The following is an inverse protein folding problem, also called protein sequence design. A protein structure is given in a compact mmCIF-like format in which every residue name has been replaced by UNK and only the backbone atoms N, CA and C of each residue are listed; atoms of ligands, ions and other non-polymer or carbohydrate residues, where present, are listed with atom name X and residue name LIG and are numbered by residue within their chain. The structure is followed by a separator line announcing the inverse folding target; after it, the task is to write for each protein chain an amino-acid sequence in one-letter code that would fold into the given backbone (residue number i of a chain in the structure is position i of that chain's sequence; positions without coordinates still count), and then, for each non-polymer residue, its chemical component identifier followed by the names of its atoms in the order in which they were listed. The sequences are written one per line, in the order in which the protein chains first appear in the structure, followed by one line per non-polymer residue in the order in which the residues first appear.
data_IF_302971032947
#
_entry.id   IF_302971032947
#
_cell.length_a   1.000
_cell.length_b   1.000
_cell.length_c   1.000
_cell.angle_alpha   90.00
_cell.angle_beta   90.00
_cell.angle_gamma   90.00
#
_symmetry.space_group_name_H-M   'P 1'
#
loop_
_entity.id
_entity.type
_entity.pdbx_description
1 polymer ?
#
# COMPACT_ATOMS: atom_id res chain seq x y z
N UNK A 1 19.01 -11.56 -6.47
CA UNK A 1 18.43 -11.22 -8.03
C UNK A 1 18.33 -9.99 -8.09
N UNK A 2 18.31 -9.32 -9.43
CA UNK A 2 19.18 -7.69 -10.29
C UNK A 2 18.20 -6.79 -9.63
N UNK A 3 19.13 -6.17 -9.15
CA UNK A 3 17.94 -4.42 -8.98
C UNK A 3 17.68 -3.60 -10.14
N UNK A 4 16.84 -3.97 -10.36
CA UNK A 4 16.16 -2.97 -11.49
C UNK A 4 16.04 -1.21 -10.61
N UNK A 5 17.02 -0.31 -11.65
CA UNK A 5 16.86 1.04 -11.21
C UNK A 5 15.39 1.81 -11.23
N UNK A 6 14.97 1.99 -10.66
CA UNK A 6 13.79 3.18 -10.74
C UNK A 6 14.56 4.31 -11.69
N UNK A 7 14.90 4.43 -12.98
CA UNK A 7 15.36 5.53 -14.01
C UNK A 7 14.24 6.33 -13.92
N UNK A 8 14.01 7.10 -13.07
CA UNK A 8 13.28 8.35 -13.39
C UNK A 8 13.58 9.12 -15.10
N UNK A 9 12.60 8.81 -15.86
CA UNK A 9 12.99 9.17 -17.37
C UNK A 9 12.04 10.26 -17.39
N UNK A 10 13.00 12.11 -17.44
CA UNK A 10 12.79 13.10 -17.19
C UNK A 10 12.15 13.45 -18.50
N UNK A 11 11.44 14.74 -19.12
CA UNK A 11 11.02 15.25 -19.98
C UNK A 11 10.90 14.84 -21.51
N UNK A 12 10.59 14.57 -22.37
CA UNK A 12 10.44 14.50 -23.58
C UNK A 12 8.72 14.95 -24.02
N UNK A 13 8.47 16.15 -24.57
CA UNK A 13 7.26 16.87 -24.97
C UNK A 13 7.24 15.87 -26.45
N UNK A 14 6.70 15.05 -26.86
CA UNK A 14 5.89 14.48 -28.27
C UNK A 14 4.43 15.11 -28.00
N UNK A 15 4.17 15.77 -29.10
CA UNK A 15 3.21 16.02 -29.76
C UNK A 15 2.12 15.06 -30.41
N UNK A 16 0.53 15.44 -29.83
CA UNK A 16 -0.48 14.79 -31.07
C UNK A 16 0.35 13.88 -31.94
N UNK A 17 -0.28 12.74 -31.79
CA UNK A 17 -1.72 12.13 -33.25
C UNK A 17 -2.30 10.41 -32.43
N UNK A 18 -3.62 10.80 -32.89
CA UNK A 18 -4.46 9.87 -33.03
C UNK A 18 -5.12 8.97 -31.62
N UNK A 19 -5.80 8.90 -31.21
CA UNK A 19 -7.27 7.90 -32.10
C UNK A 19 -8.66 8.80 -31.05
N UNK A 20 -9.57 9.51 -31.76
CA UNK A 20 -11.06 10.00 -31.63
C UNK A 20 -11.84 8.09 -31.25
N UNK A 21 -12.66 8.48 -29.95
CA UNK A 21 -13.53 7.76 -29.40
C UNK A 21 -12.67 6.52 -28.13
N UNK A 22 -12.06 7.39 -27.32
CA UNK A 22 -12.20 7.32 -25.99
C UNK A 22 -12.18 8.28 -25.16
N UNK A 23 -13.20 9.23 -24.72
CA UNK A 23 -13.51 10.28 -24.09
C UNK A 23 -13.30 9.76 -22.80
N UNK A 24 -11.80 9.65 -21.86
CA UNK A 24 -11.31 9.81 -21.01
C UNK A 24 -12.23 10.56 -20.42
N UNK A 25 -13.03 10.78 -19.18
CA UNK A 25 -13.74 11.91 -18.39
C UNK A 25 -12.80 12.64 -17.71
N UNK A 26 -12.36 14.14 -17.91
CA UNK A 26 -11.56 14.88 -17.22
C UNK A 26 -12.18 14.89 -16.47
N UNK A 27 -11.24 13.95 -15.21
CA UNK A 27 -11.60 14.36 -13.50
C UNK A 27 -11.16 15.64 -13.35
N UNK A 28 -12.19 16.65 -12.51
CA UNK A 28 -11.35 17.70 -11.81
C UNK A 28 -10.06 17.01 -11.31
N UNK A 29 -9.26 18.19 -10.97
CA UNK A 29 -7.99 17.92 -10.14
C UNK A 29 -8.92 17.68 -8.58
N UNK A 30 -8.97 16.74 -8.12
CA UNK A 30 -9.27 16.20 -6.80
C UNK A 30 -8.14 16.91 -6.05
N UNK A 31 -8.01 17.43 -4.98
CA UNK A 31 -7.36 18.19 -4.08
C UNK A 31 -6.57 16.77 -3.78
N UNK A 32 -4.97 16.63 -4.33
CA UNK A 32 -4.43 15.38 -3.76
C UNK A 32 -4.03 15.68 -2.45
N UNK A 33 -4.85 14.91 -1.59
CA UNK A 33 -4.85 14.75 0.00
C UNK A 33 -3.71 13.31 0.04
N UNK A 34 -2.62 13.71 0.28
CA UNK A 34 -1.30 12.59 0.51
C UNK A 34 -1.41 12.01 1.89
N UNK A 35 -1.10 10.88 2.25
CA UNK A 35 -1.35 9.81 3.13
C UNK A 35 -0.04 9.66 2.89
N UNK A 36 -0.18 9.31 4.44
CA UNK A 36 1.42 9.12 4.85
C UNK A 36 1.49 7.69 4.99
N UNK A 37 2.94 6.58 4.44
CA UNK A 37 3.44 5.33 4.65
C UNK A 37 3.62 4.80 5.25
N UNK A 38 4.24 5.47 6.23
CA UNK A 38 5.42 5.39 7.36
C UNK A 38 6.42 4.44 6.33
N UNK A 39 6.50 4.85 4.94
CA UNK A 39 7.81 3.71 4.58
C UNK A 39 8.63 4.69 3.43
N UNK A 40 9.75 4.78 4.09
CA UNK A 40 10.51 5.97 3.05
C UNK A 40 10.77 5.52 1.78
N UNK A 41 10.59 4.00 0.96
CA UNK A 41 10.69 3.89 -0.40
C UNK A 41 9.21 4.64 -1.12
N UNK A 42 8.16 4.82 -0.40
CA UNK A 42 6.84 5.05 -1.15
C UNK A 42 6.69 6.25 -0.65
N UNK A 43 6.99 7.15 0.00
CA UNK A 43 6.90 8.27 0.58
C UNK A 43 5.34 8.61 1.01
N UNK A 44 4.97 9.57 0.67
CA UNK A 44 3.48 10.26 0.63
C UNK A 44 2.58 9.29 -0.59
N UNK A 45 1.56 9.05 0.00
CA UNK A 45 0.81 8.84 -1.88
C UNK A 45 -0.44 9.54 -1.92
N UNK A 46 -0.65 10.11 -3.14
CA UNK A 46 -2.40 10.42 -3.27
C UNK A 46 -3.00 9.22 -2.95
N UNK A 47 -4.31 9.62 -2.49
CA UNK A 47 -5.50 8.47 -2.00
C UNK A 47 -5.88 7.97 -3.43
N UNK A 48 -6.37 6.80 -3.13
CA UNK A 48 -6.82 5.86 -4.96
C UNK A 48 -5.24 5.02 -5.00
N UNK A 49 -4.01 5.52 -4.60
CA UNK A 49 -2.70 4.70 -5.21
C UNK A 49 -2.86 3.17 -5.24
N UNK A 50 -2.76 2.59 -5.93
CA UNK A 50 -2.29 1.61 -6.08
C UNK A 50 -0.96 0.87 -6.27
N UNK A 51 -0.04 0.58 -5.83
CA UNK A 51 1.12 -0.20 -5.66
C UNK A 51 1.76 -1.73 -5.57
N UNK A 52 2.55 -1.84 -5.68
CA UNK A 52 3.40 -3.03 -5.72
C UNK A 52 4.43 -2.95 -5.13
N UNK A 53 5.45 -3.91 -4.27
CA UNK A 53 6.40 -4.11 -3.76
C UNK A 53 6.94 -5.72 -3.47
N UNK A 54 7.93 -5.96 -4.09
CA UNK A 54 8.77 -7.13 -4.60
C UNK A 54 9.67 -7.12 -2.68
N UNK A 55 9.55 -8.37 -2.38
CA UNK A 55 10.21 -8.33 -1.04
C UNK A 55 11.47 -10.04 -1.58
N UNK A 56 12.22 -10.17 -0.42
CA UNK A 56 13.24 -10.93 -0.53
C UNK A 56 12.64 -12.57 0.25
N UNK A 57 12.20 -12.19 1.44
CA UNK A 57 12.10 -12.75 2.54
C UNK A 57 10.29 -12.80 3.16
N UNK A 58 10.24 -13.76 3.79
CA UNK A 58 8.76 -13.64 4.57
C UNK A 58 8.86 -12.42 5.55
N UNK A 59 10.01 -11.98 6.45
CA UNK A 59 10.37 -11.03 6.97
C UNK A 59 10.25 -9.59 6.38
N UNK A 60 10.79 -9.25 5.41
CA UNK A 60 10.32 -8.04 4.32
C UNK A 60 9.24 -8.23 4.48
N UNK A 61 8.52 -8.69 4.04
CA UNK A 61 7.13 -8.59 3.76
C UNK A 61 6.54 -8.36 4.44
N UNK A 62 6.62 -9.23 5.75
CA UNK A 62 6.05 -8.55 7.32
C UNK A 62 6.25 -6.76 7.49
N UNK A 63 7.20 -6.90 7.66
CA UNK A 63 8.21 -5.85 7.89
C UNK A 63 7.36 -4.15 7.23
N UNK A 64 7.27 -4.41 5.55
CA UNK A 64 6.23 -3.75 4.74
C UNK A 64 4.97 -3.77 4.79
N UNK A 65 4.36 -4.75 5.24
CA UNK A 65 3.08 -5.01 5.56
C UNK A 65 1.95 -3.99 6.40
N UNK A 66 3.14 -4.44 7.69
CA UNK A 66 3.14 -4.11 9.47
C UNK A 66 3.02 -2.51 9.30
N UNK A 67 4.43 -1.85 8.81
CA UNK A 67 4.43 -0.53 8.95
C UNK A 67 3.34 0.05 8.04
N UNK A 68 2.47 -0.03 6.74
CA UNK A 68 1.40 0.24 5.96
C UNK A 68 0.61 0.39 6.70
N UNK A 69 -0.18 -1.10 7.46
CA UNK A 69 -1.09 -1.22 8.70
C UNK A 69 -1.11 -0.19 9.45
N UNK A 70 0.11 0.09 10.72
CA UNK A 70 0.27 0.87 11.19
C UNK A 70 -0.08 2.44 10.77
N UNK A 71 0.71 2.77 9.89
CA UNK A 71 0.41 4.00 9.53
C UNK A 71 -1.36 4.30 9.00
N UNK A 72 -2.21 2.88 8.30
CA UNK A 72 -3.15 3.41 8.66
C UNK A 72 -4.26 3.64 9.74
N UNK A 73 -3.56 2.44 10.50
CA UNK A 73 -4.32 2.54 11.58
C UNK A 73 -4.08 3.62 12.49
N UNK A 74 -3.21 3.78 12.57
CA UNK A 74 -3.07 5.60 13.23
C UNK A 74 -3.78 6.56 12.87
N UNK A 75 -3.54 6.79 11.71
CA UNK A 75 -4.28 7.61 10.84
C UNK A 75 -6.30 7.58 10.55
N UNK A 76 -6.49 6.58 11.78
CA UNK A 76 -8.21 6.01 11.80
C UNK A 76 -8.51 5.36 10.38
N UNK A 77 -7.78 4.65 9.40
CA UNK A 77 -8.05 4.19 8.30
C UNK A 77 -8.29 2.73 8.21
N UNK A 78 -9.69 1.82 7.84
CA UNK A 78 -9.52 0.80 7.64
C UNK A 78 -8.70 -0.05 7.03
N UNK A 79 -7.87 -1.29 7.64
CA UNK A 79 -6.68 -1.62 6.98
C UNK A 79 -7.18 -3.27 6.70
N UNK A 80 -7.27 -3.20 5.17
CA UNK A 80 -7.52 -4.92 4.58
C UNK A 80 -6.54 -5.15 4.51
N UNK A 81 -6.06 -6.79 4.92
CA UNK A 81 -5.13 -7.25 4.66
C UNK A 81 -5.44 -8.44 4.32
N UNK A 82 -5.08 -9.22 2.72
CA UNK A 82 -5.41 -10.28 2.09
C UNK A 82 -3.98 -11.14 2.17
N UNK A 83 -4.01 -12.13 3.05
CA UNK A 83 -2.49 -13.17 3.28
C UNK A 83 -2.37 -14.15 2.61
N UNK A 84 -1.56 -14.79 1.62
CA UNK A 84 -1.00 -15.64 0.69
C UNK A 84 0.07 -16.70 1.64
N UNK A 85 -0.32 -17.91 0.65
CA UNK A 85 1.39 -18.49 1.45
C UNK A 85 2.56 -18.52 0.66
N UNK A 86 3.66 -17.80 1.89
CA UNK A 86 3.97 -19.23 2.85
C UNK A 86 3.68 -18.22 4.42
N UNK A 87 2.43 -16.84 4.01
CA UNK A 87 2.13 -16.16 5.36
C UNK A 87 0.79 -16.56 5.82
N UNK A 88 0.50 -17.15 7.08
CA UNK A 88 -0.57 -17.27 7.81
C UNK A 88 -1.01 -16.27 8.26
N UNK A 89 -2.45 -15.73 8.60
CA UNK A 89 -3.33 -14.69 8.90
C UNK A 89 -2.73 -15.08 10.39
N UNK A 90 -2.48 -15.96 11.32
CA UNK A 90 -1.99 -16.47 12.85
C UNK A 90 -0.86 -15.28 13.27
N UNK A 91 0.43 -15.38 11.82
CA UNK A 91 1.99 -14.69 11.74
C UNK A 91 1.33 -13.19 11.39
N UNK A 92 0.68 -12.69 10.89
CA UNK A 92 0.59 -11.90 10.23
C UNK A 92 -0.52 -10.69 11.40
N UNK A 93 -1.08 -11.83 12.34
CA UNK A 93 -1.72 -11.06 13.64
C UNK A 93 -0.96 -10.79 14.81
N UNK A 94 -0.17 -11.86 14.00
CA UNK A 94 0.84 -11.60 15.89
C UNK A 94 2.42 -10.84 15.43
N UNK A 95 2.53 -10.59 14.15
CA UNK A 95 3.39 -9.60 13.36
C UNK A 95 2.62 -8.13 14.37
N UNK A 96 1.41 -7.88 13.43
CA UNK A 96 0.41 -6.60 14.31
C UNK A 96 0.70 -6.76 15.40
N UNK A 97 0.15 -7.84 16.76
CA UNK A 97 0.43 -7.60 17.98
C UNK A 97 1.85 -6.84 18.65
N UNK A 98 2.95 -7.43 17.94
CA UNK A 98 3.94 -7.07 18.13
C UNK A 98 4.63 -5.59 18.26
N UNK A 99 4.29 -4.90 16.70
CA UNK A 99 4.62 -3.64 15.74
C UNK A 99 3.61 -2.56 16.32
N UNK A 100 2.00 -3.01 17.12
CA UNK A 100 1.23 -1.90 16.88
C UNK A 100 0.79 -2.11 18.79
N UNK A 101 1.20 -0.77 19.16
CA UNK A 101 0.61 -0.83 20.84
C UNK A 101 -0.93 -0.55 20.77
N UNK A 102 -1.48 -1.50 22.26
CA UNK A 102 -3.30 -1.66 21.73
C UNK A 102 -3.64 -1.85 20.72
N UNK A 103 -2.79 -3.07 19.94
CA UNK A 103 -3.35 -3.65 19.03
C UNK A 103 -4.37 -3.77 18.85
N UNK A 104 -5.01 -4.76 19.82
CA UNK A 104 -6.15 -5.77 20.04
C UNK A 104 -7.49 -4.99 19.87
N UNK A 105 -7.41 -3.73 20.26
CA UNK A 105 -8.47 -2.28 20.09
C UNK A 105 -8.72 -2.34 18.48
N UNK A 106 -7.99 -2.67 17.88
CA UNK A 106 -8.34 -2.25 16.22
C UNK A 106 -8.95 -3.64 16.00
N UNK A 107 -8.68 -4.56 16.87
CA UNK A 107 -9.74 -6.19 15.99
C UNK A 107 -10.88 -6.11 16.69
N UNK A 108 -11.37 -5.25 17.94
CA UNK A 108 -12.38 -4.97 18.62
C UNK A 108 -12.75 -3.67 17.97
N UNK A 109 -12.67 -3.09 17.26
CA UNK A 109 -13.09 -1.95 16.56
C UNK A 109 -13.40 -2.04 15.27
N UNK A 110 -13.26 -3.28 15.11
CA UNK A 110 -12.91 -3.65 13.58
C UNK A 110 -12.34 -3.03 12.36
N UNK A 111 -11.29 -1.89 12.69
CA UNK A 111 -10.48 -1.26 12.15
C UNK A 111 -9.71 -1.86 11.47
N UNK A 112 -9.32 -2.93 11.48
CA UNK A 112 -8.83 -4.20 10.24
C UNK A 112 -8.94 -5.80 10.53
N UNK A 113 -9.16 -5.67 9.13
CA UNK A 113 -10.02 -7.39 8.85
C UNK A 113 -8.28 -8.04 7.95
N UNK A 114 -8.22 -9.22 8.62
CA UNK A 114 -6.91 -9.82 7.86
C UNK A 114 -7.83 -11.39 7.13
N UNK A 115 -7.71 -11.56 6.16
CA UNK A 115 -8.49 -13.04 5.44
C UNK A 115 -7.44 -13.49 4.67
N UNK A 116 -7.72 -14.78 4.53
CA UNK A 116 -6.59 -15.90 4.11
C UNK A 116 -6.98 -15.86 2.26
N UNK A 117 -6.04 -15.63 1.45
CA UNK A 117 -6.31 -15.84 -0.15
C UNK A 117 -7.07 -17.20 -0.42
N UNK A 118 -8.18 -17.15 -0.98
CA UNK A 118 -8.63 -18.97 -1.47
C UNK A 118 -7.68 -19.28 -2.33
#
# INVERSE_FOLDING_TARGET
MTMARLQSCGDASLEHELCPEIQVRQYAPMSIDMRKTEFDVVGDIPWGTHFCLFYETKADLLEIAVSYCRAGLVAQEFCLWVVADPLTVEEAIRALKQAVPDCDRYFADESIEIVRSQ
#
